data_IF_063747059182
#
_entry.id   IF_063747059182
#
_cell.length_a   1.000
_cell.length_b   1.000
_cell.length_c   1.000
_cell.angle_alpha   90.00
_cell.angle_beta   90.00
_cell.angle_gamma   90.00
#
_symmetry.space_group_name_H-M   'P 1'
#
loop_
_entity.id
_entity.type
_entity.pdbx_description
1 polymer ?
#
# COMPACT_ATOMS: atom_id res chain seq x y z
N UNK A 1 2.09 -27.01 4.62
CA UNK A 1 3.46 -26.37 4.80
C UNK A 1 3.39 -24.67 5.08
N UNK A 2 3.30 -24.40 6.41
CA UNK A 2 3.25 -23.29 6.78
C UNK A 2 4.54 -22.39 6.24
N UNK A 3 4.84 -21.32 5.21
CA UNK A 3 5.73 -20.69 5.41
C UNK A 3 6.40 -19.91 6.44
N UNK A 4 7.01 -20.39 6.77
CA UNK A 4 7.67 -19.81 8.15
C UNK A 4 8.45 -17.94 7.55
N UNK A 5 7.34 -16.79 7.32
CA UNK A 5 8.01 -15.71 7.03
C UNK A 5 9.30 -14.80 7.85
N UNK A 6 10.38 -14.82 6.96
CA UNK A 6 11.60 -14.28 7.72
C UNK A 6 11.51 -12.72 7.00
N UNK A 7 11.78 -11.76 8.05
CA UNK A 7 12.10 -10.44 8.21
C UNK A 7 13.55 -10.36 7.57
N UNK A 8 13.74 -10.95 6.73
CA UNK A 8 15.05 -10.52 5.94
C UNK A 8 14.64 -9.31 4.96
N UNK A 9 15.41 -8.27 5.02
CA UNK A 9 14.77 -6.99 4.46
C UNK A 9 15.76 -7.06 2.62
N UNK A 10 16.16 -8.46 2.29
CA UNK A 10 16.94 -8.86 1.56
C UNK A 10 16.06 -10.33 0.77
N UNK A 11 15.47 -10.53 1.43
CA UNK A 11 14.92 -12.10 1.02
C UNK A 11 13.42 -12.31 0.91
N UNK A 12 12.99 -12.54 -0.49
CA UNK A 12 11.82 -12.89 -1.19
C UNK A 12 10.60 -12.28 -0.85
N UNK A 13 9.89 -11.40 -1.13
CA UNK A 13 8.65 -11.17 -1.31
C UNK A 13 7.80 -11.86 -2.35
N UNK A 14 6.90 -12.30 -2.36
CA UNK A 14 5.98 -12.91 -3.38
C UNK A 14 5.53 -11.61 -4.38
N UNK A 15 5.59 -12.51 -5.55
CA UNK A 15 5.59 -11.89 -6.75
C UNK A 15 3.97 -11.44 -7.15
N UNK A 16 3.14 -10.19 -7.05
CA UNK A 16 2.55 -10.07 -7.18
C UNK A 16 1.93 -10.53 -8.41
N UNK A 17 1.10 -11.69 -8.32
CA UNK A 17 0.38 -11.95 -9.78
C UNK A 17 -0.88 -11.41 -10.28
N UNK A 18 -0.91 -11.36 -11.76
CA UNK A 18 -2.09 -10.46 -11.96
C UNK A 18 -3.77 -10.38 -11.41
N UNK A 19 -3.77 -11.56 -10.85
CA UNK A 19 -5.48 -12.08 -10.03
C UNK A 19 -5.33 -11.35 -8.53
N UNK A 20 -3.63 -10.88 -8.06
CA UNK A 20 -3.91 -10.45 -6.84
C UNK A 20 -3.63 -9.09 -7.06
N UNK A 21 -3.14 -8.07 -8.34
CA UNK A 21 -3.08 -6.79 -8.32
C UNK A 21 -4.75 -6.44 -8.98
N UNK A 22 -5.50 -7.34 -9.83
CA UNK A 22 -6.58 -6.99 -10.02
C UNK A 22 -7.58 -6.87 -8.10
N UNK A 23 -7.66 -7.90 -7.63
CA UNK A 23 -8.02 -7.89 -5.89
C UNK A 23 -8.09 -6.22 -5.44
N UNK A 24 -6.14 -6.16 -5.44
CA UNK A 24 -6.10 -4.76 -4.74
C UNK A 24 -6.47 -3.97 -5.12
N UNK A 25 -6.80 -3.58 -6.78
CA UNK A 25 -7.13 -2.56 -7.32
C UNK A 25 -8.55 -2.57 -6.34
N UNK A 26 -9.49 -3.56 -7.17
CA UNK A 26 -10.74 -3.68 -6.90
C UNK A 26 -11.05 -3.42 -5.32
N UNK A 27 -10.03 -3.90 -4.19
CA UNK A 27 -10.26 -3.47 -3.14
C UNK A 27 -10.44 -1.80 -2.65
N UNK A 28 -8.98 -1.44 -3.13
CA UNK A 28 -8.76 -0.40 -2.73
C UNK A 28 -9.61 1.05 -3.27
N UNK A 29 -9.80 0.63 -4.51
CA UNK A 29 -11.22 1.56 -5.46
C UNK A 29 -12.50 1.22 -4.55
N UNK A 30 -12.77 0.12 -3.76
CA UNK A 30 -14.13 0.28 -3.49
C UNK A 30 -13.84 0.98 -1.59
N UNK A 31 -12.56 0.75 -1.09
CA UNK A 31 -12.49 1.20 -0.10
C UNK A 31 -12.02 3.10 0.02
N UNK A 32 -11.60 3.60 -1.04
CA UNK A 32 -11.75 5.28 -1.83
C UNK A 32 -13.17 5.38 -1.91
N UNK A 33 -14.41 4.99 -2.45
CA UNK A 33 -15.38 5.58 -2.56
C UNK A 33 -16.02 5.52 -1.35
N UNK A 34 -15.77 4.36 -0.23
CA UNK A 34 -16.04 5.01 1.30
C UNK A 34 -15.21 6.00 1.74
N UNK A 35 -14.65 6.64 1.73
CA UNK A 35 -14.31 8.04 2.21
C UNK A 35 -14.28 9.33 1.90
N UNK A 36 -14.10 10.28 3.07
CA UNK A 36 -14.63 11.88 2.58
C UNK A 36 -14.13 12.73 1.18
N UNK A 37 -12.54 11.65 0.99
CA UNK A 37 -11.90 12.53 0.34
C UNK A 37 -11.72 11.99 -1.10
N UNK A 38 -12.77 11.22 -1.58
CA UNK A 38 -13.33 11.06 -2.89
C UNK A 38 -14.35 11.69 -2.96
N UNK A 39 -14.49 12.45 -4.59
CA UNK A 39 -13.69 12.16 -6.01
C UNK A 39 -12.57 13.33 -5.50
N UNK A 40 -12.37 13.81 -4.54
CA UNK A 40 -11.73 14.62 -4.53
C UNK A 40 -10.00 14.90 -4.76
N UNK A 41 -9.75 13.66 -4.29
CA UNK A 41 -8.13 12.91 -4.24
C UNK A 41 -8.31 11.08 -5.15
N UNK A 42 -7.93 11.51 -6.15
CA UNK A 42 -8.09 10.24 -6.87
C UNK A 42 -6.56 9.07 -6.34
N UNK A 43 -7.01 8.17 -5.88
CA UNK A 43 -6.00 6.84 -5.45
C UNK A 43 -5.35 6.63 -7.15
N UNK A 44 -4.24 6.02 -7.11
CA UNK A 44 -3.84 5.43 -8.36
C UNK A 44 -2.60 4.67 -7.25
N UNK A 45 -2.41 3.28 -8.44
CA UNK A 45 -2.15 2.10 -7.49
C UNK A 45 -1.15 1.42 -8.71
N UNK A 46 -0.22 1.08 -8.63
CA UNK A 46 0.75 0.73 -9.90
C UNK A 46 1.94 -0.59 -8.96
N UNK A 47 1.96 -1.55 -9.57
CA UNK A 47 2.76 -2.36 -9.30
C UNK A 47 4.21 -2.50 -10.11
N UNK A 48 5.49 -2.87 -8.86
CA UNK A 48 6.24 -3.53 -9.62
C UNK A 48 6.71 -4.79 -8.81
N UNK A 49 7.07 -5.89 -9.69
CA UNK A 49 7.77 -7.31 -8.74
C UNK A 49 6.84 -7.38 -7.87
N UNK A 50 7.33 -7.30 -6.12
CA UNK A 50 6.72 -7.89 -5.22
C UNK A 50 6.02 -6.52 -4.36
N UNK A 51 5.83 -5.19 -4.89
CA UNK A 51 5.79 -3.88 -4.73
C UNK A 51 4.33 -3.17 -4.90
N UNK A 52 3.77 -3.11 -4.32
CA UNK A 52 2.86 -1.95 -4.90
C UNK A 52 2.63 -0.65 -4.31
N UNK A 53 2.33 -0.09 -5.15
CA UNK A 53 2.77 1.87 -4.99
C UNK A 53 1.61 2.35 -4.78
N UNK A 54 1.35 3.34 -3.48
CA UNK A 54 0.15 4.10 -3.84
C UNK A 54 0.74 5.48 -3.45
N UNK A 55 -0.06 5.96 -4.70
CA UNK A 55 -0.24 7.36 -5.09
C UNK A 55 -1.25 7.99 -5.08
N UNK A 56 -1.78 9.27 -4.76
CA UNK A 56 -2.97 10.00 -4.51
C UNK A 56 -2.82 11.17 -5.91
N UNK A 57 -3.62 11.67 -6.22
CA UNK A 57 -3.66 12.38 -7.16
C UNK A 57 -4.66 13.95 -7.06
N UNK A 58 -4.66 15.02 -6.84
CA UNK A 58 -5.57 15.90 -6.67
C UNK A 58 -6.02 16.78 -8.38
N UNK A 59 -7.55 16.80 -8.63
CA UNK A 59 -7.60 17.54 -9.60
C UNK A 59 -6.67 17.57 -10.75
N UNK A 60 -6.18 16.20 -11.26
CA UNK A 60 -5.30 16.00 -12.37
C UNK A 60 -4.33 16.58 -12.05
N UNK A 61 -3.59 17.08 -11.17
CA UNK A 61 -2.09 17.27 -11.07
C UNK A 61 -1.22 16.23 -10.92
N UNK A 62 0.19 16.26 -10.70
CA UNK A 62 1.26 15.15 -10.60
C UNK A 62 0.98 14.68 -9.47
N UNK A 63 0.91 12.72 -9.94
CA UNK A 63 0.29 11.92 -8.59
C UNK A 63 1.66 12.19 -7.45
N UNK A 64 1.38 11.98 -6.27
CA UNK A 64 2.15 12.76 -5.37
C UNK A 64 2.29 11.01 -4.20
N UNK A 65 3.52 10.37 -4.20
CA UNK A 65 3.61 9.30 -3.69
C UNK A 65 2.91 8.52 -2.05
N UNK A 66 2.37 8.35 -1.80
CA UNK A 66 2.00 8.41 0.22
C UNK A 66 2.30 6.87 0.45
N UNK A 67 3.07 5.87 -0.14
CA UNK A 67 3.12 4.97 0.29
C UNK A 67 3.42 3.87 -0.42
N UNK A 68 4.16 2.61 0.12
CA UNK A 68 4.21 1.40 -0.81
C UNK A 68 4.21 0.26 0.08
N UNK A 69 3.42 -0.64 -0.45
CA UNK A 69 3.28 -2.38 0.04
C UNK A 69 4.06 -2.90 -0.48
N UNK A 70 4.59 -4.23 -0.06
CA UNK A 70 5.38 -5.69 0.06
C UNK A 70 4.10 -6.71 -0.04
N UNK A 71 4.06 -7.17 -0.75
CA UNK A 71 3.30 -8.61 -0.79
C UNK A 71 4.30 -9.82 0.08
N UNK A 72 3.90 -9.97 0.92
CA UNK A 72 4.49 -10.93 1.74
C UNK A 72 3.87 -12.29 1.25
N UNK A 73 2.76 -12.65 0.99
CA UNK A 73 2.20 -13.47 0.86
C UNK A 73 0.62 -13.80 1.71
N UNK A 74 -0.39 -14.88 1.11
CA UNK A 74 -1.61 -14.97 2.32
C UNK A 74 -2.72 -13.64 2.53
N UNK A 75 -2.34 -12.61 1.64
CA UNK A 75 -2.82 -11.49 2.01
C UNK A 75 -2.47 -10.98 2.75
N UNK A 76 -1.25 -11.05 3.69
CA UNK A 76 -0.50 -10.07 4.33
C UNK A 76 0.64 -9.14 3.56
N UNK A 77 0.37 -7.89 4.21
CA UNK A 77 1.25 -6.58 3.26
C UNK A 77 1.81 -5.92 4.22
N UNK A 78 3.00 -5.48 3.99
CA UNK A 78 4.15 -4.91 5.00
C UNK A 78 3.96 -3.29 4.13
N UNK A 79 3.93 -2.37 4.79
CA UNK A 79 3.78 -0.96 4.36
C UNK A 79 4.80 0.13 5.01
N UNK A 80 5.00 0.37 3.81
CA UNK A 80 6.52 1.22 4.12
C UNK A 80 6.01 3.05 3.56
N UNK A 81 5.98 3.79 4.49
CA UNK A 81 5.42 5.24 4.21
C UNK A 81 6.69 5.53 3.62
N UNK A 82 6.26 6.82 2.54
CA UNK A 82 6.85 8.16 1.74
C UNK A 82 7.05 8.47 2.70
N UNK A 83 8.69 8.97 3.28
CA UNK A 83 8.72 10.78 3.86
C UNK A 83 9.61 11.63 3.07
N UNK A 84 8.78 12.00 2.49
CA UNK A 84 9.11 13.76 1.53
C UNK A 84 10.51 14.09 2.36
N UNK A 85 10.95 14.56 3.19
CA UNK A 85 11.81 15.05 3.56
C UNK A 85 13.39 14.19 3.78
N UNK A 86 13.19 12.84 3.11
CA UNK A 86 14.22 12.35 2.88
C UNK A 86 14.24 11.58 1.62
N UNK A 87 13.04 11.83 1.14
CA UNK A 87 12.71 11.02 -0.60
C UNK A 87 12.70 9.42 -0.37
N UNK A 88 12.68 9.10 0.66
CA UNK A 88 12.55 7.84 0.97
C UNK A 88 11.42 6.90 1.57
N UNK A 89 11.39 5.30 1.24
CA UNK A 89 10.42 4.70 1.91
C UNK A 89 10.50 3.99 3.19
N UNK A 90 10.10 4.39 4.54
CA UNK A 90 10.49 4.28 5.92
C UNK A 90 9.34 2.58 5.86
N UNK A 91 9.92 1.63 7.09
CA UNK A 91 8.70 -0.03 6.94
C UNK A 91 8.02 1.44 7.93
N UNK A 92 6.48 0.91 8.24
CA UNK A 92 5.98 1.57 9.16
C UNK A 92 5.22 0.05 10.04
N UNK A 93 5.13 0.38 11.37
CA UNK A 93 4.01 -0.59 12.01
C UNK A 93 2.91 -0.32 11.89
N UNK A 94 1.92 -1.47 11.32
CA UNK A 94 0.44 -1.12 11.29
C UNK A 94 -0.21 -0.29 13.02
N UNK A 95 -1.42 -0.31 13.04
CA UNK A 95 -2.01 0.20 13.91
C UNK A 95 -2.38 -0.53 15.17
N UNK A 96 -2.30 -1.94 14.89
CA UNK A 96 -2.56 -3.20 15.34
C UNK A 96 -1.21 -3.71 15.95
N UNK A 97 0.44 -2.67 15.80
CA UNK A 97 1.23 -3.01 16.49
C UNK A 97 2.12 -4.54 15.51
N UNK A 98 1.17 -4.51 14.30
CA UNK A 98 1.83 -6.03 13.73
C UNK A 98 3.03 -5.56 12.41
N UNK A 99 4.00 -5.95 12.36
CA UNK A 99 4.70 -5.65 10.37
C UNK A 99 4.11 -5.91 9.48
N UNK A 100 2.80 -6.89 9.36
CA UNK A 100 2.06 -7.29 8.27
C UNK A 100 0.80 -7.29 8.54
N UNK A 101 0.07 -6.78 7.74
CA UNK A 101 -1.72 -6.11 7.50
C UNK A 101 -2.27 -6.75 6.72
N UNK A 102 -3.39 -5.69 5.78
CA UNK A 102 -3.97 -5.87 5.19
C UNK A 102 -4.04 -4.23 4.43
N UNK A 103 -4.23 -4.01 2.87
CA UNK A 103 -4.17 -3.35 1.83
C UNK A 103 -4.76 -2.35 2.74
N UNK A 104 -6.28 -2.75 3.15
CA UNK A 104 -7.05 -1.92 4.00
C UNK A 104 -6.95 -0.42 5.05
N UNK A 105 -5.91 -1.43 5.50
CA UNK A 105 -5.28 -0.69 6.60
C UNK A 105 -4.36 0.08 6.44
N UNK A 106 -3.24 -0.17 5.39
CA UNK A 106 -2.59 0.99 4.84
C UNK A 106 -2.90 1.76 4.08
N UNK A 107 -4.46 1.89 3.02
CA UNK A 107 -5.50 2.97 2.93
C UNK A 107 -5.91 3.87 3.85
N UNK A 108 -6.31 3.19 5.14
CA UNK A 108 -6.97 4.11 6.31
C UNK A 108 -5.67 5.18 6.64
N UNK A 109 -4.12 4.85 7.09
CA UNK A 109 -3.14 5.26 6.94
C UNK A 109 -3.11 6.44 6.27
N UNK A 110 -3.01 6.14 4.98
CA UNK A 110 -2.55 7.16 3.54
C UNK A 110 -3.86 7.93 4.08
N UNK A 111 -5.18 8.02 3.99
CA UNK A 111 -6.32 8.69 4.23
C UNK A 111 -6.03 9.38 5.32
N UNK A 112 -5.53 9.28 6.42
CA UNK A 112 -5.34 10.26 7.37
C UNK A 112 -4.39 11.47 6.86
N UNK A 113 -3.78 11.16 5.97
CA UNK A 113 -2.94 12.39 5.05
C UNK A 113 -3.68 13.25 3.76
N UNK A 114 -5.05 12.57 4.04
CA UNK A 114 -5.82 13.07 2.72
C UNK A 114 -6.67 13.76 3.08
N UNK A 115 -6.63 14.85 3.91
CA UNK A 115 -8.23 15.42 4.92
C UNK A 115 -8.33 16.95 3.81
#
# INVERSE_FOLDING_TARGET
MQKTWSFDPHSDGEKITPDIQKMVIERANAYAKKCTWYPKFQLKIHFRGQFCYLDASKDSQEPFPMGRLRYCGCDEWSFDFYTYSNERYTPCIFCTGEWCGSVEEALAKCSMYLQ
#
